data_IF_501118845368
#
_entry.id   IF_501118845368
#
_cell.length_a   1.000
_cell.length_b   1.000
_cell.length_c   1.000
_cell.angle_alpha   90.00
_cell.angle_beta   90.00
_cell.angle_gamma   90.00
#
_symmetry.space_group_name_H-M   'P 1'
#
loop_
_entity.id
_entity.type
_entity.pdbx_description
1 polymer ?
#
# COMPACT_ATOMS: atom_id res chain seq x y z
N UNK A 1 17.91 9.61 -10.76
CA UNK A 1 16.87 9.56 -11.12
C UNK A 1 15.86 9.22 -10.13
N UNK A 2 14.23 9.91 -9.85
CA UNK A 2 13.35 10.04 -9.01
C UNK A 2 12.55 8.41 -8.81
N UNK A 3 12.43 7.80 -8.22
CA UNK A 3 11.87 6.53 -8.24
C UNK A 3 10.54 6.63 -8.94
N UNK A 4 10.04 5.58 -9.57
CA UNK A 4 8.58 5.29 -10.03
C UNK A 4 7.61 5.49 -8.94
N UNK A 5 7.88 5.40 -7.73
CA UNK A 5 6.98 6.07 -6.46
C UNK A 5 7.15 7.49 -6.57
N UNK A 6 8.45 7.94 -6.50
CA UNK A 6 8.06 9.26 -6.66
C UNK A 6 7.73 10.26 -7.35
N UNK A 7 7.69 9.49 -8.50
CA UNK A 7 6.81 10.22 -10.00
C UNK A 7 5.58 10.15 -9.73
N UNK A 8 4.61 8.62 -9.00
CA UNK A 8 3.21 8.43 -8.40
C UNK A 8 2.77 9.55 -7.76
N UNK A 9 3.82 9.77 -6.61
CA UNK A 9 3.44 11.00 -5.29
C UNK A 9 3.67 12.27 -5.75
N UNK A 10 4.12 12.04 -7.05
CA UNK A 10 4.59 14.20 -7.21
C UNK A 10 3.39 14.29 -8.59
N UNK A 11 2.40 13.24 -8.87
CA UNK A 11 1.23 13.27 -10.27
C UNK A 11 2.32 13.23 -11.39
N UNK A 12 3.10 12.92 -11.22
CA UNK A 12 3.91 12.43 -12.98
C UNK A 12 3.48 11.52 -13.82
N UNK A 13 3.08 10.55 -13.45
CA UNK A 13 2.61 9.31 -13.35
C UNK A 13 0.98 9.06 -12.64
N UNK A 14 -0.32 8.04 -13.36
CA UNK A 14 -1.20 7.88 -12.55
C UNK A 14 -1.03 7.23 -11.09
N UNK A 15 -1.57 7.18 -10.30
CA UNK A 15 -1.40 5.77 -8.91
C UNK A 15 -3.13 5.59 -8.69
N UNK A 16 -3.32 4.91 -7.82
CA UNK A 16 -4.88 4.49 -7.42
C UNK A 16 -4.93 4.60 -5.60
N UNK A 17 -4.19 5.48 -5.32
CA UNK A 17 -4.58 6.33 -3.93
C UNK A 17 -6.01 5.95 -2.84
N UNK A 18 -5.22 5.40 -1.57
CA UNK A 18 -6.08 4.87 -0.55
C UNK A 18 -6.06 5.60 0.81
N UNK A 19 -4.71 6.29 1.31
CA UNK A 19 -3.82 6.88 2.47
C UNK A 19 -3.11 8.22 1.74
N UNK A 20 -3.86 9.64 2.09
CA UNK A 20 -2.41 10.41 2.10
C UNK A 20 -2.39 11.34 3.58
N UNK A 21 -1.15 11.55 4.05
CA UNK A 21 -0.91 12.02 4.98
C UNK A 21 0.54 13.37 4.24
N UNK A 22 1.16 14.00 5.63
CA UNK A 22 2.23 14.86 5.52
C UNK A 22 3.44 13.91 4.80
N UNK A 23 3.95 12.91 5.69
CA UNK A 23 5.11 12.21 5.73
C UNK A 23 4.46 10.92 4.74
N UNK A 24 4.03 9.92 4.24
CA UNK A 24 3.48 8.79 4.32
C UNK A 24 2.03 8.63 3.32
N UNK A 25 2.30 7.92 2.13
CA UNK A 25 0.57 7.52 1.21
C UNK A 25 0.54 6.34 1.24
N UNK A 26 -0.41 5.73 0.59
CA UNK A 26 -0.76 4.59 0.84
C UNK A 26 -1.23 4.53 -0.99
N UNK A 27 -1.23 3.41 -1.77
CA UNK A 27 -1.63 3.18 -3.06
C UNK A 27 -1.30 1.61 -3.54
N UNK A 28 -2.71 1.15 -4.58
CA UNK A 28 -2.67 0.19 -4.99
C UNK A 28 -1.34 -0.11 -5.29
N UNK A 29 -0.49 -1.75 -5.74
CA UNK A 29 0.42 -2.02 -6.61
C UNK A 29 -0.41 -2.22 -7.94
N UNK A 30 0.26 -2.07 -9.01
CA UNK A 30 0.02 -2.77 -10.42
C UNK A 30 -0.14 -4.15 -10.37
N UNK A 31 1.30 -4.88 -9.42
CA UNK A 31 0.97 -6.39 -9.23
C UNK A 31 1.00 -6.80 -8.42
N UNK A 32 -0.53 -6.88 -7.69
CA UNK A 32 -1.57 -7.53 -6.67
C UNK A 32 -1.04 -9.11 -6.33
N UNK A 33 -0.17 -9.66 -5.52
CA UNK A 33 -0.44 -10.74 -5.00
C UNK A 33 -1.78 -11.28 -4.80
N UNK A 34 -2.59 -10.62 -3.96
CA UNK A 34 -4.64 -10.81 -3.61
C UNK A 34 -4.99 -9.13 -4.19
N UNK A 35 -6.50 -9.18 -4.29
CA UNK A 35 -6.92 -7.99 -5.02
C UNK A 35 -6.72 -7.21 -3.72
N UNK A 36 -6.93 -5.77 -3.57
CA UNK A 36 -6.65 -4.80 -2.06
C UNK A 36 -4.81 -5.03 -1.89
N UNK A 37 -4.04 -5.56 -2.81
CA UNK A 37 -2.64 -5.25 -2.14
C UNK A 37 -2.44 -3.77 -2.45
N UNK A 38 -1.63 -2.91 -1.26
CA UNK A 38 -1.52 -1.46 -0.89
C UNK A 38 -0.03 -1.68 -0.91
N UNK A 39 0.48 -0.57 -1.42
CA UNK A 39 2.21 -0.15 -1.20
C UNK A 39 1.73 1.11 0.14
N UNK A 40 2.61 1.14 1.26
CA UNK A 40 2.45 1.68 1.61
C UNK A 40 3.83 2.61 1.74
N UNK A 41 4.69 3.76 1.51
CA UNK A 41 5.94 4.80 1.20
C UNK A 41 5.55 5.65 1.54
N UNK A 42 6.81 6.11 1.84
CA UNK A 42 6.86 7.58 2.96
C UNK A 42 7.29 8.54 1.34
N UNK A 43 6.71 9.79 1.95
CA UNK A 43 7.22 11.07 0.75
C UNK A 43 8.83 11.21 0.76
N UNK A 44 9.44 11.08 1.42
CA UNK A 44 10.61 11.19 1.55
C UNK A 44 11.25 9.88 0.83
N UNK A 45 12.17 10.03 -0.44
CA UNK A 45 12.84 9.04 -1.38
C UNK A 45 14.17 8.30 -0.28
N UNK A 46 13.57 7.45 0.18
CA UNK A 46 14.80 6.75 1.13
C UNK A 46 14.47 5.52 0.89
N UNK A 47 15.11 4.44 1.54
CA UNK A 47 15.65 3.03 0.28
C UNK A 47 15.30 2.28 1.96
N UNK A 48 16.54 1.42 1.83
CA UNK A 48 16.43 0.43 2.69
C UNK A 48 16.45 0.54 4.24
N UNK A 49 15.10 -0.07 4.59
CA UNK A 49 14.52 -0.30 5.58
C UNK A 49 14.97 -0.09 7.06
N UNK A 50 16.29 -0.91 7.28
CA UNK A 50 16.77 -1.06 8.30
C UNK A 50 17.63 0.04 8.89
N UNK A 51 18.32 1.15 7.53
CA UNK A 51 18.51 2.34 7.53
C UNK A 51 17.81 3.78 8.08
N UNK A 52 16.52 3.38 7.95
CA UNK A 52 16.02 4.53 7.88
C UNK A 52 15.91 4.99 9.13
N UNK A 53 15.63 6.71 9.43
CA UNK A 53 15.05 7.05 10.44
C UNK A 53 14.12 6.63 11.10
N UNK A 54 14.11 6.57 12.63
CA UNK A 54 13.52 5.16 13.60
C UNK A 54 11.84 6.28 13.60
N UNK A 55 11.85 7.32 13.47
CA UNK A 55 10.49 7.96 13.91
C UNK A 55 9.78 7.63 12.24
N UNK A 56 10.28 8.11 11.44
CA UNK A 56 9.68 8.07 9.94
C UNK A 56 9.24 6.31 10.20
N UNK A 57 10.79 5.33 10.05
CA UNK A 57 9.82 4.30 9.83
C UNK A 57 8.61 3.56 11.31
N UNK A 58 8.29 4.40 12.18
CA UNK A 58 7.34 4.13 13.18
C UNK A 58 6.28 4.66 12.28
N UNK A 59 6.25 6.06 11.63
CA UNK A 59 5.17 6.00 11.00
C UNK A 59 4.43 5.73 9.99
N UNK A 60 5.05 5.16 8.78
CA UNK A 60 5.04 3.96 8.08
C UNK A 60 4.22 2.41 8.67
N UNK A 61 5.00 2.25 9.41
CA UNK A 61 4.58 1.10 9.91
C UNK A 61 3.51 0.95 10.65
N UNK A 62 3.02 2.50 11.33
CA UNK A 62 1.73 2.80 11.91
C UNK A 62 0.38 2.78 11.05
N UNK A 63 0.84 3.27 9.81
CA UNK A 63 -0.05 3.41 8.38
C UNK A 63 0.06 2.12 8.11
N UNK A 64 1.08 1.18 7.50
CA UNK A 64 0.86 0.01 7.58
C UNK A 64 0.23 -0.86 8.30
N UNK A 65 0.10 -0.76 9.87
CA UNK A 65 -0.89 -1.35 10.37
C UNK A 65 -2.30 -0.82 10.44
N UNK A 66 -2.61 0.39 9.90
CA UNK A 66 -4.13 0.91 9.64
C UNK A 66 -4.29 0.40 8.54
N UNK A 67 -3.26 0.06 7.45
CA UNK A 67 -3.89 -1.02 6.08
C UNK A 67 -4.25 -1.92 6.16
N UNK A 68 -3.68 -2.96 7.19
CA UNK A 68 -3.58 -3.97 7.39
C UNK A 68 -5.14 -3.86 8.11
N UNK A 69 -5.87 -2.98 9.02
CA UNK A 69 -7.39 -3.19 9.25
C UNK A 69 -8.19 -2.95 8.15
N UNK A 70 -7.64 -2.25 7.20
CA UNK A 70 -8.81 -1.72 6.12
C UNK A 70 -8.62 -3.00 5.16
N UNK A 71 -7.58 -3.68 4.63
CA UNK A 71 -7.69 -4.42 4.11
C UNK A 71 -8.31 -6.04 4.29
N UNK A 72 -8.43 -6.39 5.57
CA UNK A 72 -9.10 -7.36 6.31
C UNK A 72 -10.70 -6.77 6.42
N UNK A 73 -11.00 -6.12 6.05
CA UNK A 73 -12.55 -5.13 6.62
C UNK A 73 -13.16 -5.16 5.40
N UNK A 74 -12.50 -4.46 4.22
CA UNK A 74 -12.64 -4.68 2.81
C UNK A 74 -12.83 -5.93 2.32
N UNK A 75 -11.92 -7.24 2.41
CA UNK A 75 -11.83 -7.94 1.65
C UNK A 75 -12.11 -9.36 2.60
N UNK A 76 -13.19 -9.57 3.71
CA UNK A 76 -13.32 -10.30 4.61
C UNK A 76 -11.78 -11.38 4.58
N UNK A 77 -10.92 -10.76 4.87
CA UNK A 77 -9.54 -11.81 4.87
C UNK A 77 -9.13 -12.13 6.16
N UNK A 78 -8.64 -13.03 6.62
CA UNK A 78 -8.93 -13.57 7.92
C UNK A 78 -7.50 -13.05 8.59
N UNK A 79 -6.09 -12.80 7.87
CA UNK A 79 -5.44 -11.80 8.16
C UNK A 79 -5.00 -10.93 7.41
N UNK A 80 -3.90 -10.07 7.73
CA UNK A 80 -3.22 -8.96 6.75
C UNK A 80 -1.55 -9.67 6.76
N UNK A 81 -1.44 -9.76 5.35
CA UNK A 81 -0.25 -9.69 5.32
C UNK A 81 0.85 -8.36 5.33
N UNK A 82 1.86 -8.63 5.64
CA UNK A 82 2.68 -7.54 5.54
C UNK A 82 3.91 -8.25 5.76
N UNK A 83 5.12 -6.78 4.57
CA UNK A 83 6.21 -7.47 3.68
C UNK A 83 6.75 -6.47 3.38
N UNK A 84 8.37 -6.23 3.81
CA UNK A 84 8.97 -5.57 2.75
C UNK A 84 10.36 -6.35 1.91
N UNK A 85 10.92 -5.79 0.84
CA UNK A 85 11.40 -6.32 0.10
C UNK A 85 12.51 -5.47 -0.09
N UNK A 86 11.98 -4.86 -1.54
CA UNK A 86 12.80 -3.68 -1.88
C UNK A 86 13.57 -4.11 -2.90
N UNK A 87 13.74 -5.21 -3.41
CA UNK A 87 14.54 -5.44 -4.58
C UNK A 87 14.40 -4.67 -5.99
N UNK A 88 12.82 -4.37 -6.40
CA UNK A 88 12.71 -3.85 -7.55
C UNK A 88 12.45 -2.34 -7.68
N UNK A 89 12.02 -1.51 -6.94
CA UNK A 89 12.00 -0.57 -6.19
C UNK A 89 12.72 0.24 -5.60
N UNK A 90 13.91 1.27 -5.51
CA UNK A 90 14.54 1.54 -4.53
C UNK A 90 14.22 2.93 -3.86
N UNK A 91 12.73 2.35 -3.24
CA UNK A 91 12.25 3.57 -2.01
C UNK A 91 11.17 2.40 -1.41
N UNK A 92 11.47 2.55 -0.08
CA UNK A 92 11.06 1.89 0.80
C UNK A 92 9.32 1.98 0.60
N UNK A 93 8.94 0.81 0.19
CA UNK A 93 7.67 0.56 0.46
C UNK A 93 7.39 -0.83 1.20
N UNK A 94 6.07 -0.59 1.95
CA UNK A 94 5.47 -2.00 2.53
C UNK A 94 4.67 -2.15 1.82
N UNK A 95 4.36 -3.81 1.63
CA UNK A 95 3.82 -3.84 1.29
C UNK A 95 2.77 -4.69 2.15
N UNK A 96 1.37 -4.47 1.97
CA UNK A 96 -0.30 -4.61 3.04
C UNK A 96 -0.99 -5.24 1.58
N UNK A 97 -1.33 -6.36 2.40
CA UNK A 97 -2.86 -7.41 1.35
C UNK A 97 -3.62 -8.57 2.18
N UNK A 98 -4.56 -8.38 1.90
CA UNK A 98 -5.21 -9.14 2.07
C UNK A 98 -4.94 -10.98 2.14
N UNK A 99 -4.82 -11.83 3.52
CA UNK A 99 -4.08 -12.90 3.23
C UNK A 99 -5.17 -14.11 3.50
N UNK A 100 -4.95 -15.59 2.75
CA UNK A 100 -5.83 -15.99 2.83
C UNK A 100 -5.22 -17.43 3.30
N UNK A 101 -3.70 -17.55 2.98
CA UNK A 101 -3.19 -18.56 3.18
C UNK A 101 -1.88 -18.00 2.97
N UNK A 102 -0.50 -19.06 2.96
CA UNK A 102 0.35 -18.97 3.10
C UNK A 102 0.93 -18.69 1.67
N UNK A 103 0.50 -19.30 0.89
CA UNK A 103 1.25 -18.75 -0.88
C UNK A 103 0.53 -17.16 -0.83
N UNK A 104 0.10 -16.79 -0.43
CA UNK A 104 -0.01 -14.76 -0.61
C UNK A 104 1.15 -14.22 -0.10
N UNK A 105 2.03 -14.87 0.65
CA UNK A 105 3.32 -14.57 1.10
C UNK A 105 4.59 -15.17 0.17
N UNK A 106 4.07 -15.66 -0.81
CA UNK A 106 5.03 -15.76 -2.54
C UNK A 106 4.81 -14.84 -3.36
N UNK A 107 4.79 -13.74 -3.27
CA UNK A 107 5.06 -12.52 -4.19
C UNK A 107 5.44 -12.89 -5.78
N UNK A 108 5.83 -13.82 -6.07
CA UNK A 108 6.42 -14.08 -7.28
C UNK A 108 5.15 -14.65 -7.60
N UNK A 109 3.85 -14.82 -6.73
CA UNK A 109 2.50 -15.19 -7.58
C UNK A 109 1.61 -13.99 -8.28
N UNK A 110 2.30 -12.84 -8.03
CA UNK A 110 1.48 -11.39 -8.13
C UNK A 110 0.83 -11.75 -9.75
N UNK A 111 -0.45 -11.12 -9.57
CA UNK A 111 -0.81 -10.63 -11.27
C UNK A 111 -0.24 -9.58 -11.99
N UNK A 112 0.74 -9.86 -12.90
CA UNK A 112 1.48 -9.13 -13.52
C UNK A 112 0.59 -7.71 -14.45
N UNK A 113 -1.20 -8.40 -14.74
CA UNK A 113 -2.09 -8.11 -15.39
C UNK A 113 -3.12 -7.70 -14.79
N UNK A 114 -3.65 -7.19 -13.87
CA UNK A 114 -4.97 -6.80 -12.90
C UNK A 114 -5.75 -6.54 -13.65
N UNK A 115 -6.93 -6.11 -13.71
CA UNK A 115 -8.14 -5.30 -14.49
C UNK A 115 -7.97 -4.19 -13.99
N UNK A 116 -8.36 -2.95 -14.83
CA UNK A 116 -8.62 -1.81 -14.01
C UNK A 116 -9.96 -1.88 -13.31
N UNK A 117 -11.10 -2.24 -13.68
CA UNK A 117 -11.88 -2.70 -12.57
C UNK A 117 -11.68 -3.35 -11.39
N UNK A 118 -11.20 -4.29 -11.39
CA UNK A 118 -10.57 -5.05 -9.98
C UNK A 118 -9.86 -3.70 -9.19
N UNK A 119 -8.65 -2.86 -10.26
CA UNK A 119 -7.97 -1.86 -9.43
C UNK A 119 -8.96 -1.10 -8.71
N UNK A 120 -9.90 -0.63 -9.49
CA UNK A 120 -11.06 0.45 -8.94
C UNK A 120 -11.83 0.33 -8.18
N UNK A 121 -12.30 -1.16 -8.17
CA UNK A 121 -13.54 -1.89 -7.09
C UNK A 121 -12.26 -1.69 -5.75
N UNK A 122 -10.94 -2.48 -5.62
CA UNK A 122 -10.36 -2.12 -4.64
C UNK A 122 -10.00 -1.02 -3.96
N UNK A 123 -9.58 0.26 -4.68
CA UNK A 123 -9.53 1.49 -4.47
C UNK A 123 -11.10 1.90 -3.06
N UNK A 124 -12.02 1.93 -3.87
CA UNK A 124 -12.92 2.29 -3.53
C UNK A 124 -13.59 1.06 -1.88
N UNK A 125 -13.61 0.14 -2.12
CA UNK A 125 -13.81 -0.98 -0.59
C UNK A 125 -12.78 -0.42 -0.13
N UNK A 126 -11.05 -0.01 0.02
CA UNK A 126 -10.86 0.26 0.76
C UNK A 126 -10.54 1.84 1.29
N UNK A 127 -11.03 2.64 0.35
CA UNK A 127 -11.84 3.76 1.08
C UNK A 127 -12.81 3.82 1.77
N UNK A 128 -13.71 3.30 1.54
CA UNK A 128 -14.65 2.73 2.41
C UNK A 128 -14.48 2.16 3.74
N UNK A 129 -13.51 1.23 3.72
CA UNK A 129 -13.37 0.41 5.09
C UNK A 129 -12.43 0.99 6.24
N UNK A 130 -11.52 2.13 5.08
CA UNK A 130 -11.12 3.53 6.06
C UNK A 130 -11.60 4.30 6.79
N UNK A 131 -12.75 4.90 6.16
CA UNK A 131 -13.74 5.94 6.86
C UNK A 131 -14.48 5.28 7.39
N UNK A 132 -15.06 3.99 7.51
CA UNK A 132 -15.92 3.36 8.58
C UNK A 132 -14.58 2.92 9.68
N UNK A 133 -13.18 2.51 9.89
CA UNK A 133 -12.64 2.61 10.97
C UNK A 133 -12.13 4.18 11.18
N UNK A 134 -12.54 5.02 11.27
CA UNK A 134 -12.53 6.23 12.30
C UNK A 134 -11.64 7.46 11.03
N UNK A 135 -10.95 6.83 9.86
CA UNK A 135 -9.99 7.12 9.58
C UNK A 135 -9.99 8.26 8.08
N UNK A 136 -11.32 8.53 8.20
CA UNK A 136 -12.04 9.76 6.94
C UNK A 136 -11.01 11.17 6.11
N UNK A 137 -10.51 11.50 7.75
CA UNK A 137 -9.80 12.47 7.31
C UNK A 137 -8.14 12.17 6.53
N UNK A 138 -7.94 10.84 6.12
CA UNK A 138 -6.75 10.82 5.93
C UNK A 138 -7.23 9.94 4.54
N UNK A 139 -8.38 9.16 3.91
CA UNK A 139 -8.94 9.00 2.82
C UNK A 139 -8.25 9.89 2.14
N UNK A 140 -7.90 9.61 0.74
CA UNK A 140 -7.12 10.13 -0.44
C UNK A 140 -8.89 10.54 -1.43
N UNK A 141 -8.41 11.66 -2.10
CA UNK A 141 -9.15 12.25 -2.54
C UNK A 141 -9.19 11.89 -3.84
N UNK A 142 -7.64 11.50 -4.40
CA UNK A 142 -7.55 11.36 -6.16
C UNK A 142 -7.45 10.02 -6.55
#
# INVERSE_FOLDING_TARGET
MPSVFSAIINGDIPGRFVWEDDDVVAFLTIAPVTQGHVLVVPRAEVDQWQDVDPELFAKVTSVARTMGQAVRKAFDAPRAGLLIAGLEVPHLHVHVFPAYDMGNFDISGADPSPSAESLDDAQSRLKAALGELGHASKVSTR
#
